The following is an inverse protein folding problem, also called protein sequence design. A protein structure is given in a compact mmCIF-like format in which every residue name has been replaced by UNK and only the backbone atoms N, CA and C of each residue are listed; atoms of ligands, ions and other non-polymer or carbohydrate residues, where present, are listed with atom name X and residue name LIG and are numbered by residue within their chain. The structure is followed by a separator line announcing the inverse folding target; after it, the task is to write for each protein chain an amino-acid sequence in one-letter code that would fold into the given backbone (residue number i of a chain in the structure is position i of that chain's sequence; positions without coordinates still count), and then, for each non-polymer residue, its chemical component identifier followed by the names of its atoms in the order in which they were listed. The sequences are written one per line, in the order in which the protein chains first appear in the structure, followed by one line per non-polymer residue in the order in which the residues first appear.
data_IF_312409839660
#
_entry.id   IF_312409839660
#
_cell.length_a   1.000
_cell.length_b   1.000
_cell.length_c   1.000
_cell.angle_alpha   90.00
_cell.angle_beta   90.00
_cell.angle_gamma   90.00
#
_symmetry.space_group_name_H-M   'P 1'
#
loop_
_entity.id
_entity.type
_entity.pdbx_description
1 polymer ?
#
# COMPACT_ATOMS: atom_id res chain seq x y z
N UNK A 1 -9.73 18.39 13.06
CA UNK A 1 -10.41 18.34 12.10
C UNK A 1 -10.09 17.01 11.26
N UNK A 2 -10.56 16.09 10.95
CA UNK A 2 -10.63 14.99 10.36
C UNK A 2 -10.83 15.28 9.20
N UNK A 3 -9.68 14.54 8.15
CA UNK A 3 -9.59 15.24 6.72
C UNK A 3 -9.47 13.75 6.28
N UNK A 4 -11.52 13.28 5.98
CA UNK A 4 -12.15 12.28 5.53
C UNK A 4 -11.49 12.18 4.48
N UNK A 5 -10.66 12.77 3.61
CA UNK A 5 -10.02 12.75 1.94
C UNK A 5 -8.80 11.35 2.02
N UNK A 6 -8.72 10.92 2.94
CA UNK A 6 -7.40 10.53 2.66
C UNK A 6 -7.17 9.32 2.90
N UNK A 7 -8.26 7.88 3.01
CA UNK A 7 -8.09 6.37 2.43
C UNK A 7 -8.88 6.11 1.55
N UNK A 8 -9.26 6.07 0.55
CA UNK A 8 -9.74 5.13 -0.70
C UNK A 8 -9.08 3.52 -0.65
N UNK A 9 -8.02 3.44 0.42
CA UNK A 9 -7.47 2.33 0.65
C UNK A 9 -7.68 1.27 1.53
N UNK A 10 -7.87 0.09 1.68
CA UNK A 10 -7.76 -0.83 2.78
C UNK A 10 -6.85 -0.75 3.50
N UNK A 11 -7.05 -0.89 5.03
CA UNK A 11 -6.25 -0.68 6.27
C UNK A 11 -4.40 -1.66 5.73
N UNK A 12 -5.17 -3.23 5.23
CA UNK A 12 -3.49 -3.88 4.91
C UNK A 12 -2.93 -2.99 3.58
N UNK A 13 -3.56 -2.44 2.50
CA UNK A 13 -2.79 -1.85 1.60
C UNK A 13 -1.93 -0.93 1.96
N UNK A 14 -2.75 0.38 3.07
CA UNK A 14 -2.00 1.21 3.73
C UNK A 14 -0.51 0.85 4.45
N UNK A 15 -0.81 -0.30 5.20
CA UNK A 15 -0.05 -0.73 5.68
C UNK A 15 1.40 -0.95 4.87
N UNK A 16 0.91 -2.14 3.79
CA UNK A 16 1.87 -2.91 3.18
C UNK A 16 2.93 -1.28 2.23
N UNK A 17 2.11 -0.23 1.55
CA UNK A 17 2.96 0.85 1.18
C UNK A 17 3.47 1.53 1.88
N UNK A 18 3.47 1.45 2.96
CA UNK A 18 4.22 2.13 4.25
C UNK A 18 5.50 1.21 4.73
N UNK A 19 5.14 0.06 4.51
CA UNK A 19 6.58 -1.21 4.87
C UNK A 19 7.38 -0.80 3.61
N UNK A 20 6.45 -0.81 2.19
CA UNK A 20 7.43 -0.77 0.93
C UNK A 20 8.09 0.67 1.26
N UNK A 21 7.91 1.76 1.75
CA UNK A 21 8.54 3.02 1.74
C UNK A 21 9.39 2.86 3.26
N UNK A 22 9.40 1.99 4.00
CA UNK A 22 10.23 2.13 4.92
C UNK A 22 11.76 1.22 4.54
N UNK A 23 11.33 0.13 3.95
CA UNK A 23 12.42 -0.87 3.32
C UNK A 23 13.34 -0.09 2.27
N UNK A 24 12.80 0.22 1.31
CA UNK A 24 13.79 1.29 0.18
C UNK A 24 14.56 2.05 1.38
N UNK A 25 14.18 2.89 2.34
CA UNK A 25 14.88 4.02 3.41
C UNK A 25 15.78 3.46 4.30
N UNK A 26 15.34 2.59 4.57
CA UNK A 26 16.12 2.03 5.89
C UNK A 26 17.45 0.81 5.04
N UNK A 27 17.23 0.70 3.90
CA UNK A 27 18.34 0.34 3.05
C UNK A 27 19.01 1.31 2.14
N UNK A 28 18.80 2.41 2.30
CA UNK A 28 19.43 3.41 2.04
C UNK A 28 19.07 4.27 0.58
N UNK A 29 17.95 3.61 0.06
CA UNK A 29 17.76 3.72 -1.62
C UNK A 29 17.31 4.87 -2.07
N UNK A 30 17.53 5.84 -2.90
CA UNK A 30 16.83 7.04 -3.08
C UNK A 30 15.51 6.60 -3.96
N UNK A 31 14.56 7.47 -3.84
CA UNK A 31 13.58 7.56 -5.03
C UNK A 31 13.87 7.14 -6.03
N UNK A 32 15.12 7.98 -7.11
CA UNK A 32 15.61 7.56 -8.18
C UNK A 32 16.29 5.87 -8.29
N UNK A 33 16.69 5.63 -7.28
CA UNK A 33 17.56 4.52 -7.06
C UNK A 33 16.35 3.31 -6.64
N UNK A 34 15.33 3.50 -6.06
CA UNK A 34 14.08 2.32 -5.38
C UNK A 34 13.47 2.14 -6.89
N UNK A 35 12.66 3.43 -7.38
CA UNK A 35 12.47 3.11 -9.10
C UNK A 35 12.98 2.39 -10.17
N UNK A 36 14.48 2.37 -10.05
CA UNK A 36 15.45 1.95 -11.44
C UNK A 36 15.29 0.10 -10.58
N UNK A 37 15.43 -0.18 -9.59
CA UNK A 37 15.86 -1.15 -8.74
C UNK A 37 14.31 -2.31 -8.96
N UNK A 38 13.38 -1.43 -8.51
CA UNK A 38 12.12 -2.16 -9.28
C UNK A 38 11.67 -2.39 -10.57
N UNK A 39 12.53 -1.24 -11.47
CA UNK A 39 11.97 -1.37 -12.95
C UNK A 39 10.46 -0.43 -13.05
N UNK A 40 10.25 0.35 -12.47
CA UNK A 40 8.82 1.22 -12.59
C UNK A 40 9.49 3.03 -12.51
N UNK A 41 9.00 3.64 -12.87
CA UNK A 41 9.20 5.45 -13.10
C UNK A 41 9.36 5.83 -11.20
N UNK A 42 9.95 6.88 -11.25
CA UNK A 42 10.28 7.88 -10.46
C UNK A 42 8.66 7.97 -9.66
N UNK A 43 7.77 8.27 -10.74
CA UNK A 43 6.33 8.96 -10.03
C UNK A 43 5.43 7.57 -9.80
N UNK A 44 5.65 6.33 -10.50
CA UNK A 44 5.20 4.86 -10.39
C UNK A 44 5.21 4.86 -8.40
N UNK A 45 6.79 5.23 -8.16
CA UNK A 45 7.09 4.86 -6.82
C UNK A 45 7.18 5.52 -5.91
N UNK A 46 6.85 6.99 -6.50
CA UNK A 46 6.21 8.17 -5.38
C UNK A 46 4.62 7.13 -5.11
N UNK A 47 3.90 6.98 -6.13
CA UNK A 47 2.50 6.51 -6.06
C UNK A 47 2.22 5.03 -5.24
N UNK A 48 2.99 4.21 -5.51
CA UNK A 48 3.10 2.96 -4.55
C UNK A 48 3.33 3.39 -3.06
N UNK A 49 4.51 3.92 -2.70
CA UNK A 49 5.07 4.58 -1.45
C UNK A 49 3.95 5.49 -0.83
N UNK A 50 2.91 6.77 -1.22
CA UNK A 50 1.73 7.18 -0.62
C UNK A 50 0.77 6.42 -0.47
N UNK A 51 -0.11 7.00 0.40
CA UNK A 51 -1.46 6.50 0.99
C UNK A 51 -2.39 7.61 -0.07
N UNK A 52 -1.91 8.47 -0.61
CA UNK A 52 -2.72 9.04 -1.22
C UNK A 52 -3.01 8.67 -2.68
N UNK A 53 -4.57 8.88 -2.82
CA UNK A 53 -5.02 7.77 -3.99
C UNK A 53 -5.01 8.26 -5.67
N UNK A 54 -3.49 7.83 -5.88
CA UNK A 54 -3.07 8.26 -6.86
C UNK A 54 -3.25 7.38 -8.70
N UNK A 55 -3.78 6.10 -7.86
CA UNK A 55 -4.46 5.09 -8.73
C UNK A 55 -3.40 4.01 -8.68
N UNK A 56 -2.40 4.08 -8.46
CA UNK A 56 -1.29 3.25 -8.56
C UNK A 56 -1.11 1.79 -7.66
N UNK A 57 -1.35 0.90 -8.10
CA UNK A 57 -1.51 -0.86 -7.41
C UNK A 57 -0.48 -1.79 -7.58
N UNK A 58 -0.57 -2.21 -6.04
CA UNK A 58 0.50 -3.27 -5.90
C UNK A 58 -0.35 -4.40 -6.69
N UNK A 59 0.89 -4.83 -7.60
CA UNK A 59 0.89 -6.33 -8.16
C UNK A 59 1.51 -7.07 -7.71
N UNK A 60 1.53 -8.43 -7.65
CA UNK A 60 2.30 -9.44 -7.87
C UNK A 60 3.63 -9.60 -8.06
N UNK A 61 4.01 -9.55 -8.80
CA UNK A 61 5.42 -8.54 -9.80
C UNK A 61 6.02 -8.08 -9.08
N UNK A 62 5.79 -6.65 -8.58
CA UNK A 62 6.50 -5.60 -7.73
C UNK A 62 6.33 -6.34 -6.57
N UNK A 63 5.16 -6.97 -5.62
CA UNK A 63 5.60 -7.52 -4.65
C UNK A 63 6.53 -8.40 -4.56
N UNK A 64 6.80 -9.22 -5.51
CA UNK A 64 7.88 -10.19 -5.54
C UNK A 64 9.14 -9.97 -6.11
N UNK A 65 9.45 -8.73 -6.59
CA UNK A 65 10.59 -7.69 -6.99
C UNK A 65 11.19 -7.14 -5.99
N UNK A 66 10.24 -6.63 -4.62
CA UNK A 66 10.72 -6.56 -3.15
C UNK A 66 10.96 -6.95 -2.31
N UNK A 67 10.55 -8.23 -2.79
CA UNK A 67 10.57 -9.62 -1.74
C UNK A 67 12.83 -10.05 -1.99
N UNK A 68 12.94 -9.93 -3.15
CA UNK A 68 14.19 -10.25 -3.85
C UNK A 68 15.26 -9.03 -3.46
N UNK A 69 14.98 -7.53 -3.71
CA UNK A 69 15.68 -6.46 -3.45
C UNK A 69 15.97 -6.11 -2.44
N UNK A 70 14.90 -6.54 -0.89
CA UNK A 70 14.82 -6.23 0.32
C UNK A 70 15.27 -6.95 1.05
N UNK A 71 15.29 -8.75 0.42
CA UNK A 71 15.74 -9.34 0.99
C UNK A 71 14.00 -10.07 2.25
N UNK A 72 13.37 -9.44 2.22
CA UNK A 72 11.69 -9.51 3.09
C UNK A 72 10.97 -10.98 2.61
N UNK A 73 10.53 -11.35 3.42
CA UNK A 73 9.49 -12.29 2.87
C UNK A 73 8.37 -11.45 2.61
N UNK A 74 7.51 -12.07 2.13
CA UNK A 74 5.74 -11.74 1.75
C UNK A 74 5.34 -10.98 2.93
N UNK A 75 5.20 -12.55 4.43
CA UNK A 75 4.82 -12.48 5.33
C UNK A 75 4.90 -11.13 6.20
N UNK A 76 6.49 -11.02 6.39
CA UNK A 76 7.00 -9.69 7.05
C UNK A 76 6.18 -8.44 6.26
N UNK A 77 6.50 -8.03 5.27
CA UNK A 77 5.78 -7.26 4.55
C UNK A 77 4.56 -6.99 4.55
N UNK A 78 3.46 -7.86 4.21
CA UNK A 78 2.20 -7.56 4.81
C UNK A 78 1.77 -7.46 6.76
N UNK A 79 2.42 -7.93 7.36
CA UNK A 79 2.46 -8.05 8.39
C UNK A 79 1.51 -9.46 9.46
N UNK A 80 0.94 -9.01 10.59
CA UNK A 80 0.14 -9.69 11.01
C UNK A 80 -1.19 -9.37 10.72
N UNK A 81 -2.25 -10.43 10.20
CA UNK A 81 -3.29 -10.26 9.14
C UNK A 81 -4.55 -10.74 10.46
N UNK A 82 -5.74 -10.53 10.82
CA UNK A 82 -6.46 -10.68 11.43
C UNK A 82 -7.59 -11.91 11.08
N UNK A 83 -7.80 -13.01 12.12
CA UNK A 83 -7.94 -14.27 11.68
C UNK A 83 -9.23 -14.62 11.07
N UNK A 84 -10.24 -12.85 11.04
CA UNK A 84 -11.09 -13.01 10.44
C UNK A 84 -11.26 -12.61 9.12
N UNK A 85 -11.45 -13.44 8.25
CA UNK A 85 -11.74 -13.38 6.90
C UNK A 85 -12.37 -12.11 6.12
N UNK A 86 -13.46 -12.21 6.84
CA UNK A 86 -14.28 -10.77 6.36
C UNK A 86 -14.19 -9.23 7.29
N UNK A 87 -13.23 -9.43 7.60
CA UNK A 87 -12.71 -8.31 8.42
C UNK A 87 -12.87 -7.12 7.84
N UNK A 88 -13.23 -5.72 7.91
CA UNK A 88 -12.97 -4.52 6.84
C UNK A 88 -11.54 -3.76 7.31
N UNK A 89 -10.44 -4.93 7.84
CA UNK A 89 -8.99 -4.61 7.60
C UNK A 89 -8.87 -4.98 5.72
N UNK A 90 -9.11 -6.27 5.40
CA UNK A 90 -9.40 -6.07 3.49
C UNK A 90 -10.12 -5.01 3.04
N UNK A 91 -11.06 -4.82 3.40
CA UNK A 91 -11.87 -3.89 2.78
C UNK A 91 -11.72 -2.35 2.18
N UNK A 92 -11.71 -2.60 0.89
CA UNK A 92 -11.32 -0.62 0.68
C UNK A 92 -12.59 0.04 1.22
N UNK A 93 -12.61 0.97 1.81
CA UNK A 93 -13.14 1.77 2.49
C UNK A 93 -14.25 2.68 1.28
N UNK A 94 -15.24 2.37 0.58
CA UNK A 94 -15.89 2.82 -0.24
C UNK A 94 -17.11 3.89 0.53
N UNK A 95 -17.16 5.21 -0.05
CA UNK A 95 -17.59 6.02 0.28
C UNK A 95 -19.45 5.92 0.31
N UNK A 96 -19.91 5.38 1.67
CA UNK A 96 -21.19 5.21 1.98
C UNK A 96 -21.58 6.22 1.11
N UNK A 97 -22.63 5.77 -0.58
CA UNK A 97 -23.46 6.34 -1.02
C UNK A 97 -24.96 6.75 0.28
N UNK A 98 -25.01 7.87 1.18
CA UNK A 98 -26.37 8.08 1.70
C UNK A 98 -27.20 7.75 0.95
N UNK A 99 -27.55 6.56 0.74
CA UNK A 99 -29.13 6.32 0.33
C UNK A 99 -29.53 5.15 1.06
N UNK A 100 -29.22 4.79 2.28
CA UNK A 100 -30.41 4.06 2.65
C UNK A 100 -31.03 5.07 4.12
N UNK A 101 -32.04 4.94 4.77
CA UNK A 101 -33.43 5.36 4.60
C UNK A 101 -34.26 5.91 5.89
N UNK A 102 -35.00 6.85 5.00
CA UNK A 102 -35.78 7.78 5.47
C UNK A 102 -37.25 6.87 5.47
N UNK A 103 -37.22 6.10 6.25
CA UNK A 103 -38.61 5.77 6.27
C UNK A 103 -39.09 5.42 7.66
#
# INVERSE_FOLDING_TARGET
MEHSQFTKFSPITVLVKRAIKKLRVDAGHSMNEGARLLGVSRKQLEDIETIRNYGCHLDLELLAKIKVIYRKSLDEIVGELPDDYYSEYFERRRKRTSAESEH
#
